data_IF_286426697801
#
_entry.id   IF_286426697801
#
_cell.length_a   1.000
_cell.length_b   1.000
_cell.length_c   1.000
_cell.angle_alpha   90.00
_cell.angle_beta   90.00
_cell.angle_gamma   90.00
#
_symmetry.space_group_name_H-M   'P 1'
#
loop_
_entity.id
_entity.type
_entity.pdbx_description
1 polymer ?
#
# COMPACT_ATOMS: atom_id res chain seq x y z
N UNK A 1 -31.47 -7.98 -7.19
CA UNK A 1 -31.40 -7.57 -8.86
C UNK A 1 -30.31 -8.43 -9.01
N UNK A 2 -30.82 -9.99 -9.93
CA UNK A 2 -29.65 -10.79 -10.51
C UNK A 2 -29.80 -10.38 -12.13
N UNK A 3 -28.51 -9.94 -12.39
CA UNK A 3 -28.10 -9.82 -13.84
C UNK A 3 -28.28 -8.49 -14.50
N UNK A 4 -27.12 -8.05 -13.77
CA UNK A 4 -26.13 -8.05 -15.50
C UNK A 4 -24.53 -8.07 -15.44
N UNK A 5 -24.19 -9.09 -15.57
CA UNK A 5 -22.83 -9.39 -15.78
C UNK A 5 -21.85 -8.69 -16.34
N UNK A 6 -21.53 -7.71 -16.73
CA UNK A 6 -21.07 -6.97 -17.64
C UNK A 6 -19.28 -7.58 -17.77
N UNK A 7 -19.14 -8.50 -18.13
CA UNK A 7 -17.83 -8.56 -18.27
C UNK A 7 -17.39 -10.16 -18.15
N UNK A 8 -16.26 -10.51 -17.88
CA UNK A 8 -15.24 -11.60 -17.68
C UNK A 8 -15.20 -12.40 -16.31
N UNK A 9 -16.21 -12.97 -15.88
CA UNK A 9 -16.05 -13.58 -14.32
C UNK A 9 -14.89 -14.87 -14.61
N UNK A 10 -14.29 -15.04 -13.86
CA UNK A 10 -13.19 -16.05 -12.98
C UNK A 10 -13.68 -16.66 -11.61
N UNK A 11 -13.58 -17.91 -11.74
CA UNK A 11 -13.46 -18.67 -10.22
C UNK A 11 -12.38 -19.68 -9.89
N UNK A 12 -11.93 -19.04 -9.13
CA UNK A 12 -10.55 -19.52 -8.99
C UNK A 12 -10.78 -20.98 -7.84
N UNK A 13 -10.05 -21.38 -7.84
CA UNK A 13 -10.22 -22.93 -7.81
C UNK A 13 -10.53 -23.53 -5.93
N UNK A 14 -9.97 -22.06 -4.96
CA UNK A 14 -10.68 -21.70 -4.02
C UNK A 14 -11.44 -21.33 -3.29
N UNK A 15 -12.37 -20.72 -4.99
CA UNK A 15 -13.85 -20.79 -4.85
C UNK A 15 -14.23 -19.12 -4.54
N UNK A 16 -12.79 -17.65 -4.58
CA UNK A 16 -12.49 -16.23 -5.08
C UNK A 16 -12.99 -16.50 -6.06
N UNK A 17 -13.67 -14.86 -6.74
CA UNK A 17 -14.23 -14.81 -7.70
C UNK A 17 -13.46 -13.52 -7.84
N UNK A 18 -13.31 -13.70 -9.89
CA UNK A 18 -12.81 -11.92 -10.01
C UNK A 18 -13.20 -11.73 -11.43
N UNK A 19 -13.96 -10.47 -11.59
CA UNK A 19 -15.05 -10.19 -12.42
C UNK A 19 -14.06 -9.32 -12.76
N UNK A 20 -13.36 -9.72 -14.33
CA UNK A 20 -12.63 -8.45 -15.17
C UNK A 20 -14.27 -7.92 -16.21
N UNK A 21 -14.32 -6.49 -15.93
CA UNK A 21 -15.03 -5.29 -16.09
C UNK A 21 -14.15 -4.41 -16.74
N UNK A 22 -15.19 -3.35 -17.85
CA UNK A 22 -14.05 -2.11 -18.41
C UNK A 22 -13.88 -1.39 -16.74
N UNK A 23 -14.00 -1.39 -15.55
CA UNK A 23 -13.10 -0.61 -14.13
C UNK A 23 -11.76 -1.75 -14.46
N UNK A 24 -12.14 -2.64 -14.28
CA UNK A 24 -10.63 -3.37 -14.17
C UNK A 24 -9.59 -3.31 -14.76
N UNK A 25 -8.37 -3.53 -14.70
CA UNK A 25 -7.26 -3.30 -14.89
C UNK A 25 -6.03 -3.96 -14.17
N UNK A 26 -5.32 -4.94 -14.77
CA UNK A 26 -3.92 -5.48 -13.92
C UNK A 26 -3.29 -4.28 -13.57
N UNK A 27 -2.69 -4.28 -12.37
CA UNK A 27 -1.44 -3.15 -12.09
C UNK A 27 0.30 -4.19 -12.05
N UNK A 28 0.75 -2.89 -12.38
CA UNK A 28 2.34 -3.23 -11.55
C UNK A 28 3.08 -3.04 -11.06
N UNK A 29 3.79 -3.91 -10.10
CA UNK A 29 4.60 -3.05 -9.17
C UNK A 29 6.20 -2.97 -9.44
N UNK A 30 5.93 -1.26 -9.46
CA UNK A 30 7.38 -0.82 -10.09
C UNK A 30 7.89 -0.60 -9.20
N UNK A 31 7.97 -0.81 -7.63
CA UNK A 31 9.08 -0.68 -7.05
C UNK A 31 8.09 -1.14 -5.01
N UNK A 32 8.90 -2.17 -4.41
CA UNK A 32 8.60 -2.47 -3.12
C UNK A 32 9.96 -3.18 -2.48
N UNK A 33 10.79 -1.96 -1.91
CA UNK A 33 12.08 -2.23 -1.11
C UNK A 33 12.13 -1.27 -0.49
N UNK A 34 13.25 -1.00 0.91
CA UNK A 34 14.40 0.35 0.92
C UNK A 34 14.86 0.74 0.05
N UNK A 35 14.74 1.91 -0.34
CA UNK A 35 15.87 2.97 -0.98
C UNK A 35 16.88 3.33 -0.11
N UNK A 36 18.18 2.49 -0.62
CA UNK A 36 18.93 2.66 -0.17
C UNK A 36 20.28 3.79 -0.72
N UNK A 37 21.17 3.91 0.61
CA UNK A 37 21.88 5.12 -0.39
C UNK A 37 22.73 4.88 -1.66
N UNK A 38 23.04 3.48 -1.71
CA UNK A 38 23.63 2.46 -3.10
C UNK A 38 22.51 2.82 -4.54
N UNK A 39 21.41 2.93 -4.00
CA UNK A 39 20.06 3.39 -5.17
C UNK A 39 20.29 4.56 -5.96
N UNK A 40 21.07 5.32 -5.60
CA UNK A 40 21.78 7.18 -5.85
C UNK A 40 20.26 7.86 -5.28
N UNK A 41 20.83 7.87 -3.99
CA UNK A 41 20.32 9.02 -3.24
C UNK A 41 20.52 10.58 -3.08
N UNK A 42 20.47 11.74 -3.59
CA UNK A 42 20.95 12.73 -3.82
C UNK A 42 19.90 14.07 -3.07
N UNK A 43 20.93 15.13 -2.65
CA UNK A 43 19.97 16.13 -1.64
C UNK A 43 18.70 16.39 -2.74
N UNK A 44 17.62 17.16 -1.98
CA UNK A 44 16.63 17.37 -2.32
C UNK A 44 16.04 18.99 -2.28
N UNK A 45 17.09 19.50 -1.69
CA UNK A 45 16.91 21.25 -1.34
C UNK A 45 16.62 21.29 0.10
N UNK A 46 15.76 20.45 0.92
CA UNK A 46 15.51 20.60 2.14
C UNK A 46 16.89 20.11 3.28
N UNK A 47 17.01 20.27 3.94
CA UNK A 47 17.50 19.91 5.82
C UNK A 47 17.26 18.71 5.60
N UNK A 48 18.62 18.02 5.38
CA UNK A 48 18.62 16.54 5.50
C UNK A 48 18.20 15.53 5.20
N UNK A 49 17.45 16.21 4.12
CA UNK A 49 16.40 15.19 3.49
C UNK A 49 16.80 15.31 1.49
N UNK A 50 16.73 13.92 1.14
CA UNK A 50 17.28 12.88 0.12
C UNK A 50 15.66 12.99 -0.89
N UNK A 51 16.16 12.71 -2.24
CA UNK A 51 15.39 12.48 -3.13
C UNK A 51 16.07 10.81 -3.95
N UNK A 52 15.24 10.51 -4.52
CA UNK A 52 15.43 9.23 -5.41
C UNK A 52 15.15 8.89 -6.67
N UNK A 53 15.38 8.64 -7.46
CA UNK A 53 15.06 8.66 -8.75
C UNK A 53 14.79 6.79 -8.75
N UNK A 54 13.09 6.41 -9.10
CA UNK A 54 12.94 5.03 -9.74
C UNK A 54 13.16 4.43 -10.68
N UNK A 55 14.23 3.60 -10.69
CA UNK A 55 14.76 2.94 -11.75
C UNK A 55 13.64 2.45 -12.93
N UNK A 56 12.74 1.99 -12.56
CA UNK A 56 11.89 1.69 -13.29
C UNK A 56 10.75 2.42 -13.87
N UNK A 57 10.98 2.35 -14.96
CA UNK A 57 9.69 3.93 -15.88
C UNK A 57 8.46 2.82 -15.84
N UNK A 58 7.53 4.31 -15.24
CA UNK A 58 5.73 4.16 -15.78
C UNK A 58 5.47 3.46 -16.78
N UNK A 59 5.06 2.29 -17.01
CA UNK A 59 4.66 2.06 -18.17
C UNK A 59 3.79 2.91 -19.36
N UNK A 60 3.80 2.58 -20.56
CA UNK A 60 2.95 3.68 -20.79
C UNK A 60 1.35 3.58 -21.06
N UNK A 61 0.94 4.76 -20.63
CA UNK A 61 -0.64 4.89 -20.26
C UNK A 61 -0.94 4.66 -19.21
N UNK A 62 -0.10 4.11 -17.88
CA UNK A 62 -0.16 3.87 -16.52
C UNK A 62 -0.24 5.17 -15.83
N UNK A 63 -1.18 5.50 -14.63
CA UNK A 63 -0.88 6.28 -13.86
C UNK A 63 0.63 5.33 -12.45
N UNK A 64 0.23 6.44 -11.68
CA UNK A 64 1.46 6.05 -10.16
C UNK A 64 0.83 5.93 -8.82
N UNK A 65 1.24 5.25 -8.27
CA UNK A 65 0.75 5.51 -6.81
C UNK A 65 2.08 5.42 -5.80
N UNK A 66 3.06 6.15 -5.09
CA UNK A 66 3.45 6.02 -3.94
C UNK A 66 3.17 6.13 -2.75
N UNK A 67 3.36 4.49 -2.18
CA UNK A 67 2.84 4.08 -0.60
C UNK A 67 3.84 4.17 -0.15
N UNK A 68 3.99 5.42 1.05
CA UNK A 68 4.82 5.84 1.70
C UNK A 68 4.73 5.17 3.63
N UNK A 69 5.92 5.00 4.56
CA UNK A 69 5.56 4.98 5.77
C UNK A 69 5.46 5.95 6.82
N UNK A 70 5.38 7.46 6.33
CA UNK A 70 5.29 8.21 7.10
C UNK A 70 4.90 9.84 5.78
N UNK A 71 3.76 10.00 5.53
CA UNK A 71 3.22 11.20 4.71
C UNK A 71 3.63 12.51 4.63
N UNK A 72 3.03 12.91 6.22
CA UNK A 72 3.32 14.36 6.70
C UNK A 72 3.52 14.12 8.23
N UNK A 73 4.50 15.47 8.70
CA UNK A 73 4.60 15.62 9.77
C UNK A 73 4.24 16.81 10.82
N UNK A 74 4.37 17.33 11.65
CA UNK A 74 4.12 18.56 12.38
C UNK A 74 5.58 19.17 12.89
N UNK A 75 5.77 20.40 12.70
CA UNK A 75 7.06 21.01 11.91
C UNK A 75 7.14 21.96 13.48
N UNK A 76 7.99 22.31 14.14
CA UNK A 76 8.81 22.87 15.68
C UNK A 76 9.47 24.19 15.26
N UNK A 77 9.93 25.54 15.11
CA UNK A 77 10.56 25.83 15.66
C UNK A 77 11.04 26.03 17.08
N UNK A 78 12.71 26.26 17.37
CA UNK A 78 13.11 25.99 18.41
C UNK A 78 13.40 27.37 18.56
N UNK A 79 13.25 27.53 20.09
CA UNK A 79 13.80 28.95 20.97
C UNK A 79 14.23 28.74 22.36
N UNK A 80 15.41 29.17 22.17
CA UNK A 80 16.45 28.14 23.28
C UNK A 80 15.82 26.48 23.46
N UNK A 81 15.95 26.09 24.95
CA UNK A 81 15.68 25.11 24.88
C UNK A 81 14.30 24.55 24.88
N UNK A 82 13.45 25.32 24.03
CA UNK A 82 11.84 24.88 23.50
C UNK A 82 12.26 24.86 22.15
N UNK A 83 10.81 24.14 22.01
CA UNK A 83 10.05 23.53 20.51
C UNK A 83 8.78 23.91 20.63
N UNK A 84 8.51 24.77 19.65
CA UNK A 84 7.19 25.60 19.24
C UNK A 84 6.65 25.07 18.15
N UNK A 85 4.98 24.28 18.36
CA UNK A 85 5.08 23.95 16.73
C UNK A 85 4.48 25.30 15.72
N UNK A 86 5.13 25.30 15.03
CA UNK A 86 5.34 25.85 13.70
C UNK A 86 4.21 25.74 12.41
N UNK A 87 3.79 24.51 12.35
CA UNK A 87 2.95 23.94 11.39
C UNK A 87 2.99 22.78 11.09
N UNK A 88 2.96 22.46 9.66
CA UNK A 88 2.63 20.67 9.36
C UNK A 88 3.57 21.17 7.90
N UNK A 89 3.95 19.42 7.68
CA UNK A 89 4.49 19.63 6.22
C UNK A 89 3.92 17.99 5.47
N UNK A 90 4.19 17.82 4.28
CA UNK A 90 4.19 16.57 3.66
C UNK A 90 5.37 16.46 3.64
N UNK A 91 6.12 15.34 4.39
CA UNK A 91 7.20 14.33 4.91
C UNK A 91 7.86 13.87 3.45
N UNK A 92 6.54 13.32 2.45
CA UNK A 92 7.08 12.50 1.28
C UNK A 92 6.42 12.99 0.66
N UNK A 93 6.94 13.63 -0.64
CA UNK A 93 6.39 14.05 -1.85
C UNK A 93 7.33 13.60 -3.10
N UNK A 94 6.50 13.92 -4.29
CA UNK A 94 6.57 12.81 -5.37
C UNK A 94 6.23 13.59 -6.51
N UNK A 95 7.04 13.32 -7.65
CA UNK A 95 6.67 13.67 -8.96
C UNK A 95 6.80 12.89 -10.17
N UNK A 96 6.68 13.15 -11.25
CA UNK A 96 6.97 12.29 -12.51
C UNK A 96 7.46 13.37 -13.42
N UNK A 97 8.53 13.11 -13.97
CA UNK A 97 8.89 13.96 -15.36
C UNK A 97 8.71 12.90 -16.42
N UNK A 98 8.36 12.32 -17.48
CA UNK A 98 7.95 11.76 -18.59
C UNK A 98 7.52 10.63 -17.95
N UNK A 99 8.35 9.13 -17.95
CA UNK A 99 7.74 8.15 -17.09
C UNK A 99 8.67 7.84 -16.16
N UNK A 100 9.65 8.51 -15.60
CA UNK A 100 10.64 8.54 -14.58
C UNK A 100 9.87 9.11 -12.93
N UNK A 101 10.01 8.58 -12.42
CA UNK A 101 9.33 8.57 -10.58
C UNK A 101 10.50 9.34 -9.91
N UNK A 102 10.43 10.91 -9.14
CA UNK A 102 11.20 10.87 -8.57
C UNK A 102 10.25 10.89 -6.66
N UNK A 103 11.04 10.62 -5.84
CA UNK A 103 10.55 10.94 -4.57
C UNK A 103 11.39 10.92 -3.73
N UNK A 104 10.93 12.43 -3.37
CA UNK A 104 11.79 13.31 -1.84
C UNK A 104 11.19 12.88 -1.12
N UNK A 105 12.43 14.02 -0.03
CA UNK A 105 11.72 14.02 1.19
C UNK A 105 12.28 12.80 2.12
N UNK A 106 13.18 11.81 1.54
CA UNK A 106 13.87 10.80 2.35
C UNK A 106 14.61 11.10 3.26
N UNK A 107 15.42 9.84 3.72
CA UNK A 107 16.44 10.31 5.03
C UNK A 107 18.15 9.61 4.25
N UNK A 108 18.74 10.40 4.77
CA UNK A 108 20.33 9.68 4.33
C UNK A 108 20.16 8.03 5.02
N UNK A 109 19.76 7.25 4.95
CA UNK A 109 19.78 6.28 5.72
C UNK A 109 19.27 5.11 4.72
N UNK A 110 19.34 3.87 5.41
CA UNK A 110 19.01 2.37 4.15
C UNK A 110 17.15 2.43 4.82
N UNK A 111 16.78 3.20 5.26
CA UNK A 111 15.49 2.62 5.76
C UNK A 111 14.54 3.29 5.53
N UNK A 112 14.32 4.00 3.84
CA UNK A 112 13.18 4.75 3.25
C UNK A 112 12.32 3.58 2.51
N UNK A 113 11.56 3.14 3.38
CA UNK A 113 10.62 1.96 2.54
C UNK A 113 9.77 2.72 2.07
N UNK A 114 9.65 2.28 0.38
CA UNK A 114 8.64 3.17 -0.29
C UNK A 114 7.79 1.85 -1.37
N UNK A 115 6.71 1.98 -1.66
CA UNK A 115 6.33 0.77 -2.78
C UNK A 115 5.50 2.16 -3.66
N UNK A 116 5.49 1.49 -4.89
CA UNK A 116 5.42 2.43 -6.13
C UNK A 116 4.70 1.00 -7.28
N UNK A 117 3.19 1.74 -7.46
CA UNK A 117 2.37 1.24 -7.94
C UNK A 117 2.02 1.54 -9.04
N UNK A 118 2.17 1.05 -10.41
CA UNK A 118 1.48 1.11 -11.48
C UNK A 118 0.50 1.00 -11.81
N UNK A 119 -0.59 1.87 -12.66
CA UNK A 119 -1.64 1.10 -13.02
C UNK A 119 -2.46 1.83 -14.29
N UNK A 120 -3.07 1.02 -15.06
CA UNK A 120 -3.50 1.60 -16.42
C UNK A 120 -4.30 2.78 -15.83
N UNK A 121 -4.11 4.22 -16.37
CA UNK A 121 -5.48 5.37 -16.59
C UNK A 121 -6.83 4.97 -17.32
N UNK A 122 -7.50 5.37 -16.50
CA UNK A 122 -9.04 4.72 -17.14
C UNK A 122 -9.16 5.57 -19.14
N UNK A 123 -8.53 6.35 -19.61
CA UNK A 123 -8.10 6.67 -20.35
C UNK A 123 -7.71 5.95 -21.46
N UNK A 124 -6.80 5.24 -20.68
CA UNK A 124 -5.51 4.74 -21.86
C UNK A 124 -6.06 3.46 -22.44
N UNK A 125 -7.42 2.74 -21.20
CA UNK A 125 -7.88 1.69 -21.25
C UNK A 125 -8.86 1.81 -22.70
N UNK A 126 -9.40 3.05 -22.99
CA UNK A 126 -10.63 3.09 -23.99
C UNK A 126 -9.71 3.26 -25.37
N UNK A 127 -8.08 3.84 -25.35
CA UNK A 127 -7.57 4.15 -26.15
C UNK A 127 -6.56 3.31 -26.75
N UNK A 128 -6.12 2.45 -26.05
CA UNK A 128 -4.97 1.16 -26.45
C UNK A 128 -5.52 0.62 -27.97
N UNK A 129 -4.24 0.33 -28.72
CA UNK A 129 -4.52 -0.81 -29.78
C UNK A 129 -3.68 -1.86 -29.74
N UNK A 130 -3.80 -3.09 -30.07
CA UNK A 130 -3.41 -4.01 -29.23
C UNK A 130 -3.30 -4.83 -28.37
N UNK A 131 -4.34 -5.76 -27.94
CA UNK A 131 -5.05 -6.10 -26.66
C UNK A 131 -4.61 -7.53 -26.67
N UNK A 132 -4.57 -8.19 -25.39
CA UNK A 132 -4.95 -9.25 -24.88
C UNK A 132 -6.13 -9.64 -24.75
N UNK A 133 -7.03 -8.78 -23.82
CA UNK A 133 -8.13 -9.00 -23.71
C UNK A 133 -9.14 -7.72 -23.41
N UNK A 134 -10.08 -7.72 -24.14
CA UNK A 134 -11.23 -6.44 -24.20
C UNK A 134 -12.43 -6.52 -23.60
N UNK A 135 -12.73 -6.01 -22.53
CA UNK A 135 -13.91 -6.06 -22.24
C UNK A 135 -14.91 -4.72 -22.68
N UNK A 136 -16.15 -4.81 -22.94
CA UNK A 136 -17.27 -3.52 -23.22
C UNK A 136 -16.31 -2.42 -23.52
N UNK A 137 -15.43 -2.64 -24.44
CA UNK A 137 -14.41 -1.75 -25.23
C UNK A 137 -13.33 -1.43 -24.43
N UNK A 138 -12.80 -1.31 -23.29
CA UNK A 138 -12.19 -1.38 -22.45
C UNK A 138 -10.74 -2.84 -22.18
N UNK A 139 -9.58 -1.88 -22.50
CA UNK A 139 -8.39 -2.75 -22.53
C UNK A 139 -8.17 -3.29 -21.06
N UNK A 140 -8.36 -4.60 -21.18
CA UNK A 140 -8.12 -5.03 -19.83
C UNK A 140 -6.43 -5.86 -19.92
N UNK A 141 -5.99 -6.73 -20.38
CA UNK A 141 -4.66 -7.37 -20.61
C UNK A 141 -4.04 -6.63 -21.92
N UNK A 142 -3.22 -5.90 -21.92
CA UNK A 142 -2.24 -5.78 -23.32
C UNK A 142 -1.49 -6.94 -24.04
N UNK A 143 -1.39 -6.93 -24.87
CA UNK A 143 -0.72 -7.51 -25.55
C UNK A 143 0.96 -7.78 -25.20
N UNK A 144 0.96 -6.84 -24.88
CA UNK A 144 2.50 -6.48 -24.51
C UNK A 144 2.20 -5.91 -22.79
N UNK A 145 2.55 -6.99 -22.06
CA UNK A 145 3.06 -6.56 -20.25
C UNK A 145 3.93 -5.57 -20.18
N UNK A 146 3.83 -4.78 -18.99
CA UNK A 146 4.44 -3.73 -18.30
C UNK A 146 6.10 -4.54 -18.72
N UNK A 147 7.06 -3.93 -18.35
CA UNK A 147 8.30 -4.59 -18.50
C UNK A 147 8.80 -5.57 -17.24
N UNK A 148 8.06 -5.11 -16.40
CA UNK A 148 8.00 -5.85 -14.95
C UNK A 148 6.74 -6.89 -14.89
N UNK A 149 6.42 -7.11 -15.92
CA UNK A 149 4.73 -8.14 -15.57
C UNK A 149 3.53 -7.34 -14.85
N UNK A 150 2.62 -7.97 -14.55
CA UNK A 150 1.61 -7.50 -13.88
C UNK A 150 1.93 -8.23 -12.11
N UNK A 151 1.44 -7.02 -11.53
CA UNK A 151 1.49 -7.70 -9.78
C UNK A 151 0.56 -8.87 -9.41
N UNK A 152 1.20 -10.15 -9.37
CA UNK A 152 0.39 -11.32 -9.67
C UNK A 152 0.44 -11.60 -7.63
N UNK A 153 -1.29 -12.45 -7.45
CA UNK A 153 -1.42 -12.27 -6.31
C UNK A 153 -0.68 -13.61 -6.33
N UNK A 154 0.61 -14.16 -5.72
CA UNK A 154 0.92 -15.14 -5.32
C UNK A 154 0.95 -15.78 -4.05
N UNK A 155 0.14 -15.19 -3.84
CA UNK A 155 -0.15 -15.73 -2.10
C UNK A 155 -1.15 -14.84 -1.51
N UNK A 156 -2.27 -16.03 -0.70
CA UNK A 156 -3.55 -15.64 -0.30
C UNK A 156 -3.70 -16.20 1.06
N UNK A 157 -3.84 -15.61 2.08
CA UNK A 157 -4.48 -16.54 3.19
C UNK A 157 -4.86 -15.83 4.36
N UNK A 158 -6.00 -16.57 5.32
CA UNK A 158 -6.94 -15.94 6.41
C UNK A 158 -5.39 -16.60 7.72
N UNK A 159 -5.19 -15.34 8.09
CA UNK A 159 -4.03 -15.46 9.26
C UNK A 159 -4.13 -14.81 10.71
N UNK A 160 -4.43 -15.74 11.49
CA UNK A 160 -4.32 -15.35 13.30
C UNK A 160 -3.42 -14.46 13.37
N UNK A 161 -3.18 -13.08 13.52
CA UNK A 161 -2.20 -12.45 14.17
C UNK A 161 -1.90 -11.97 15.68
N UNK A 162 -1.33 -12.12 16.58
CA UNK A 162 -1.12 -11.59 17.87
C UNK A 162 -0.35 -10.52 18.23
N UNK A 163 0.43 -10.62 17.64
CA UNK A 163 1.08 -8.99 17.55
C UNK A 163 1.73 -8.82 16.17
N UNK A 164 2.93 -9.59 15.81
CA UNK A 164 3.56 -8.95 14.45
C UNK A 164 3.10 -10.66 13.32
N UNK A 165 2.65 -9.87 12.37
CA UNK A 165 2.70 -10.26 11.01
C UNK A 165 4.10 -11.34 10.35
N UNK A 166 3.96 -12.97 10.96
CA UNK A 166 5.07 -13.38 10.76
C UNK A 166 5.38 -13.84 8.97
N UNK A 167 5.68 -13.36 8.22
CA UNK A 167 5.32 -12.89 6.46
C UNK A 167 6.50 -14.36 5.92
N UNK A 168 7.72 -14.63 6.64
CA UNK A 168 8.17 -15.85 6.01
C UNK A 168 7.79 -17.22 6.28
N UNK A 169 7.14 -17.41 7.87
CA UNK A 169 6.50 -18.34 7.95
C UNK A 169 4.79 -19.12 7.52
N UNK A 170 4.20 -17.53 6.76
CA UNK A 170 2.93 -17.67 6.37
C UNK A 170 3.49 -17.96 4.73
N UNK A 171 4.24 -17.62 4.21
CA UNK A 171 4.70 -17.09 2.48
C UNK A 171 6.26 -16.98 2.57
N UNK A 172 6.60 -18.30 2.57
CA UNK A 172 8.02 -18.52 2.48
C UNK A 172 8.61 -18.31 1.45
N UNK A 173 9.75 -17.23 1.26
CA UNK A 173 10.43 -17.01 0.24
C UNK A 173 10.09 -15.35 0.18
N UNK A 174 8.76 -14.78 0.91
CA UNK A 174 8.27 -13.39 0.75
C UNK A 174 8.95 -12.35 2.09
N UNK A 175 9.37 -11.19 1.69
CA UNK A 175 9.60 -10.40 2.95
C UNK A 175 8.86 -8.95 2.48
N UNK A 176 8.89 -8.22 3.34
CA UNK A 176 8.03 -6.94 3.03
C UNK A 176 9.10 -5.93 1.32
N UNK A 177 10.57 -6.71 1.55
CA UNK A 177 11.08 -5.94 0.41
C UNK A 177 11.30 -6.95 -1.42
N UNK A 178 10.30 -7.66 -1.25
CA UNK A 178 9.85 -8.03 -1.66
C UNK A 178 8.21 -8.28 -2.80
N UNK A 179 7.52 -8.04 -2.13
CA UNK A 179 6.20 -8.07 -1.93
C UNK A 179 5.29 -6.97 -1.37
N UNK A 180 4.23 -6.69 -1.85
CA UNK A 180 3.42 -5.86 -1.93
C UNK A 180 1.98 -6.26 -1.19
N UNK A 181 1.77 -6.39 0.48
CA UNK A 181 0.77 -6.81 1.23
C UNK A 181 -0.30 -5.64 1.25
N UNK A 182 -1.27 -6.71 1.17
CA UNK A 182 -2.78 -5.95 1.31
C UNK A 182 -3.75 -6.49 2.65
N UNK A 183 -3.97 -6.12 3.14
CA UNK A 183 -4.83 -6.63 4.49
C UNK A 183 -5.86 -6.08 5.08
N UNK A 184 -6.94 -7.19 4.92
CA UNK A 184 -8.70 -7.03 5.81
C UNK A 184 -8.71 -7.59 7.15
N UNK A 185 -9.06 -7.39 7.50
CA UNK A 185 -10.15 -7.52 9.11
C UNK A 185 -11.57 -6.91 8.77
N UNK A 186 -12.41 -7.96 9.34
CA UNK A 186 -13.90 -7.34 10.01
C UNK A 186 -13.90 -7.43 11.80
N UNK A 187 -12.59 -7.47 12.31
CA UNK A 187 -12.85 -7.07 13.23
C UNK A 187 -12.87 -5.78 14.20
N UNK A 188 -13.68 -5.67 14.83
CA UNK A 188 -14.26 -4.59 15.61
C UNK A 188 -13.33 -3.86 16.64
N UNK A 189 -12.00 -4.44 16.58
CA UNK A 189 -10.85 -3.85 17.91
C UNK A 189 -9.86 -3.66 17.16
N UNK A 190 -9.44 -4.33 16.00
CA UNK A 190 -7.78 -4.33 15.51
C UNK A 190 -7.47 -3.91 14.29
N UNK A 191 -6.69 -3.61 14.25
CA UNK A 191 -5.89 -2.63 12.77
C UNK A 191 -4.49 -3.46 12.49
N UNK A 192 -4.30 -3.63 11.27
CA UNK A 192 -2.68 -3.67 10.96
C UNK A 192 -1.98 -2.57 10.79
N UNK A 193 -1.04 -2.47 10.95
CA UNK A 193 -0.27 -1.44 10.46
C UNK A 193 1.39 -1.35 10.46
N UNK A 194 2.17 -1.21 9.62
CA UNK A 194 3.49 -1.04 9.76
C UNK A 194 4.32 -0.17 10.86
N UNK A 195 5.02 -0.90 11.22
CA UNK A 195 6.24 0.03 12.47
C UNK A 195 7.30 -0.64 12.53
N UNK A 196 8.46 0.27 12.84
CA UNK A 196 9.88 -0.20 13.37
C UNK A 196 9.80 -1.41 14.46
N UNK A 197 10.57 -2.61 13.91
CA UNK A 197 10.83 -3.60 14.58
C UNK A 197 11.85 -3.56 15.48
N UNK A 198 11.22 -3.94 17.21
CA UNK A 198 11.83 -3.39 18.27
C UNK A 198 12.66 -5.05 18.95
N UNK A 199 13.34 -5.60 17.86
CA UNK A 199 14.14 -6.36 18.15
C UNK A 199 15.66 -5.88 18.20
N UNK A 200 16.17 -5.94 19.52
CA UNK A 200 17.44 -5.34 19.95
C UNK A 200 18.85 -5.90 19.81
N UNK A 201 18.51 -6.80 18.83
CA UNK A 201 19.91 -7.44 17.85
C UNK A 201 20.50 -6.88 16.50
N UNK A 202 21.41 -6.14 16.69
CA UNK A 202 22.10 -6.08 15.07
C UNK A 202 22.02 -6.04 14.02
N UNK A 203 21.96 -7.99 14.56
CA UNK A 203 22.56 -9.00 13.12
C UNK A 203 21.27 -9.43 12.83
N UNK A 204 19.87 -9.53 12.75
CA UNK A 204 18.83 -9.46 12.76
C UNK A 204 17.74 -8.80 12.75
N UNK A 205 18.47 -7.38 11.92
CA UNK A 205 16.91 -6.23 11.95
C UNK A 205 16.34 -6.34 10.66
N UNK A 206 15.06 -7.37 10.46
CA UNK A 206 13.81 -6.72 9.85
C UNK A 206 13.58 -5.12 10.63
N UNK A 207 13.61 -4.14 10.01
CA UNK A 207 13.80 -2.91 10.60
C UNK A 207 12.22 -2.32 10.44
N UNK A 208 11.43 -3.00 9.67
CA UNK A 208 10.11 -3.32 9.65
C UNK A 208 8.93 -4.28 9.74
N UNK A 209 8.10 -4.18 10.82
CA UNK A 209 6.82 -5.29 10.84
C UNK A 209 5.81 -4.80 10.82
N UNK A 210 4.78 -5.58 10.30
CA UNK A 210 3.50 -5.53 10.07
C UNK A 210 2.34 -5.89 11.75
N UNK A 211 2.18 -5.19 12.11
CA UNK A 211 1.69 -5.42 13.70
C UNK A 211 0.58 -5.39 13.64
N UNK A 212 -0.69 -6.01 14.54
CA UNK A 212 -2.14 -5.91 14.90
C UNK A 212 -2.15 -4.87 16.23
N UNK A 213 -2.77 -3.76 16.13
CA UNK A 213 -3.17 -2.83 17.25
C UNK A 213 -4.19 -2.69 17.52
N UNK A 214 -4.66 -2.44 18.68
CA UNK A 214 -5.95 -2.26 19.41
C UNK A 214 -6.04 -0.64 18.85
N UNK A 215 -7.26 -0.57 17.99
CA UNK A 215 -7.91 0.33 17.75
C UNK A 215 -8.48 1.90 18.62
N UNK A 216 -8.89 1.12 19.71
CA UNK A 216 -9.32 1.42 21.11
C UNK A 216 -8.64 2.27 21.80
N UNK A 217 -7.09 1.90 21.64
CA UNK A 217 -5.78 2.38 22.60
C UNK A 217 -4.69 2.93 21.85
N UNK A 218 -4.39 3.91 22.06
CA UNK A 218 -3.52 5.01 21.59
C UNK A 218 -1.69 4.21 21.93
N UNK A 219 -2.00 3.47 22.85
CA UNK A 219 -0.52 3.41 23.47
C UNK A 219 0.08 2.00 22.88
N UNK A 220 1.56 2.22 22.24
CA UNK A 220 2.16 1.31 21.54
C UNK A 220 2.79 0.21 22.05
N UNK A 221 1.84 -0.39 23.15
CA UNK A 221 2.45 -1.37 23.77
C UNK A 221 0.90 -2.47 23.65
N UNK A 222 -0.05 -1.54 23.13
CA UNK A 222 -1.44 -2.02 23.05
C UNK A 222 -1.83 -3.27 21.61
N UNK A 223 -1.48 -4.43 21.73
CA UNK A 223 -1.39 -5.20 20.29
C UNK A 223 -3.28 -6.03 20.88
N UNK A 224 -3.49 -6.07 19.57
CA UNK A 224 -4.72 -6.88 19.93
C UNK A 224 -4.76 -7.92 19.05
N UNK A 225 -5.12 -9.24 19.17
CA UNK A 225 -5.09 -10.51 18.13
C UNK A 225 -6.19 -10.53 17.35
N UNK A 226 -6.06 -10.01 16.02
CA UNK A 226 -7.64 -10.68 15.05
C UNK A 226 -7.12 -11.37 13.89
N UNK A 227 -8.09 -12.08 12.98
CA UNK A 227 -8.26 -12.61 11.82
C UNK A 227 -7.81 -11.58 10.94
N UNK A 228 -6.52 -11.80 9.91
CA UNK A 228 -6.71 -11.01 8.67
C UNK A 228 -6.41 -11.78 7.31
N UNK A 229 -7.28 -11.45 6.55
CA UNK A 229 -7.43 -11.79 5.12
C UNK A 229 -5.75 -11.06 4.43
N UNK A 230 -5.42 -11.50 4.36
CA UNK A 230 -3.86 -11.02 3.40
C UNK A 230 -3.38 -11.78 2.26
N UNK A 231 -3.34 -10.67 1.27
CA UNK A 231 -3.07 -11.16 -0.20
C UNK A 231 -1.41 -10.10 -0.55
N UNK A 232 -0.14 -11.23 -0.73
CA UNK A 232 0.77 -10.66 -1.38
C UNK A 232 0.91 -10.65 -2.94
N UNK A 233 1.07 -9.19 -3.49
CA UNK A 233 1.46 -9.22 -5.25
C UNK A 233 2.95 -8.99 -5.24
N UNK A 234 2.98 -10.26 -6.07
CA UNK A 234 4.94 -9.85 -6.62
C UNK A 234 5.15 -10.06 -7.89
N UNK A 235 6.09 -9.20 -8.70
CA UNK A 235 6.42 -9.54 -9.93
C UNK A 235 6.31 -10.74 -10.45
N UNK A 236 5.87 -11.95 -11.24
CA UNK A 236 6.39 -12.71 -11.87
C UNK A 236 7.09 -13.15 -13.15
N UNK A 237 7.89 -13.92 -13.50
CA UNK A 237 8.70 -13.60 -14.74
C UNK A 237 7.29 -14.70 -15.49
N UNK A 238 7.86 -13.87 -16.67
CA UNK A 238 7.02 -14.90 -17.72
C UNK A 238 7.09 -16.45 -17.72
N UNK A 239 8.30 -17.35 -17.51
CA UNK A 239 8.01 -18.36 -17.35
C UNK A 239 7.91 -19.11 -16.37
N UNK A 240 7.39 -18.89 -15.39
CA UNK A 240 6.72 -18.84 -13.89
C UNK A 240 5.33 -18.95 -13.86
N UNK A 241 4.73 -18.22 -15.22
CA UNK A 241 3.07 -17.97 -15.06
C UNK A 241 2.80 -19.37 -15.97
N UNK A 242 3.48 -19.67 -17.02
CA UNK A 242 3.62 -20.84 -17.84
C UNK A 242 2.89 -22.45 -16.83
N UNK A 243 2.75 -22.16 -16.16
CA UNK A 243 1.68 -23.72 -15.20
C UNK A 243 1.42 -24.30 -16.03
N UNK A 244 1.40 -26.02 -15.67
CA UNK A 244 0.78 -26.84 -15.92
C UNK A 244 -0.41 -26.68 -15.63
N UNK A 245 -1.59 -26.68 -16.28
CA UNK A 245 -3.35 -26.94 -16.08
C UNK A 245 -4.49 -25.75 -16.50
N UNK A 246 -5.36 -26.20 -15.57
CA UNK A 246 -6.28 -25.43 -16.93
C UNK A 246 -6.77 -23.98 -16.03
N UNK A 247 -7.41 -23.33 -17.30
CA UNK A 247 -7.81 -21.65 -16.98
C UNK A 247 -7.21 -20.78 -17.94
N UNK A 248 -7.74 -19.80 -17.97
CA UNK A 248 -7.43 -18.60 -18.81
C UNK A 248 -5.70 -17.98 -18.78
N UNK A 249 -5.81 -18.18 -20.59
CA UNK A 249 -3.73 -18.06 -20.19
C UNK A 249 -3.92 -16.76 -21.62
N UNK A 250 -3.15 -15.59 -21.38
CA UNK A 250 -2.91 -14.86 -22.30
C UNK A 250 -1.09 -14.97 -22.63
N UNK A 251 -1.35 -14.89 -24.08
CA UNK A 251 0.32 -14.45 -24.63
C UNK A 251 0.24 -13.81 -25.42
N UNK A 252 1.82 -13.38 -25.29
CA UNK A 252 2.15 -12.22 -26.18
C UNK A 252 2.35 -12.76 -27.78
N UNK A 253 2.68 -11.73 -28.85
CA UNK A 253 3.13 -12.16 -29.78
C UNK A 253 4.20 -13.43 -30.00
N UNK A 254 5.38 -13.35 -29.06
CA UNK A 254 6.42 -14.01 -28.80
C UNK A 254 5.50 -15.57 -28.22
N UNK A 255 4.51 -15.63 -28.40
CA UNK A 255 4.11 -16.88 -27.04
C UNK A 255 4.36 -17.12 -25.86
N UNK A 256 4.91 -16.06 -25.22
CA UNK A 256 4.82 -15.93 -23.67
C UNK A 256 3.86 -15.89 -22.91
N UNK A 257 3.25 -16.55 -21.92
CA UNK A 257 2.14 -16.28 -21.19
C UNK A 257 2.59 -15.05 -20.23
N UNK A 258 1.53 -13.97 -20.73
CA UNK A 258 1.89 -12.90 -19.84
C UNK A 258 0.77 -12.86 -19.02
N UNK A 259 0.06 -13.56 -18.90
CA UNK A 259 -1.36 -13.95 -17.94
C UNK A 259 -2.18 -15.50 -17.39
N UNK A 260 -1.66 -15.81 -16.09
CA UNK A 260 -2.33 -16.63 -15.93
C UNK A 260 -3.73 -17.02 -14.72
N UNK A 261 -4.46 -17.25 -15.33
CA UNK A 261 -6.03 -16.64 -13.91
C UNK A 261 -5.60 -17.92 -12.96
N UNK A 262 -4.71 -19.10 -13.10
CA UNK A 262 -4.56 -19.54 -11.67
C UNK A 262 -3.82 -18.68 -10.86
N UNK A 263 -2.82 -17.28 -11.37
CA UNK A 263 -2.49 -16.35 -10.12
C UNK A 263 -3.26 -15.23 -10.87
N UNK A 264 -4.14 -15.11 -9.71
CA UNK A 264 -4.60 -13.45 -9.52
C UNK A 264 -3.93 -12.35 -9.78
N UNK A 265 -4.31 -11.24 -10.21
CA UNK A 265 -3.28 -9.97 -10.34
C UNK A 265 -3.99 -8.71 -9.45
N UNK A 266 -2.80 -8.09 -9.20
CA UNK A 266 -3.34 -7.26 -8.56
C UNK A 266 -4.37 -5.71 -9.42
N UNK A 267 -5.92 -5.39 -9.23
CA UNK A 267 -6.86 -4.74 -10.41
C UNK A 267 -5.88 -3.24 -9.71
N UNK A 268 -6.37 -2.20 -10.72
CA UNK A 268 -6.23 -0.59 -10.44
C UNK A 268 -6.68 -0.83 -9.00
N UNK A 269 -5.89 -0.55 -8.28
CA UNK A 269 -6.44 -0.01 -6.88
C UNK A 269 -7.21 1.23 -6.71
N UNK A 270 -8.72 1.38 -6.18
CA UNK A 270 -9.10 2.69 -5.91
C UNK A 270 -8.15 3.83 -4.84
N UNK A 271 -8.15 4.91 -5.28
CA UNK A 271 -7.33 5.91 -4.49
C UNK A 271 -8.36 7.09 -3.89
N UNK A 272 -7.63 6.83 -2.55
CA UNK A 272 -7.96 7.73 -1.19
C UNK A 272 -7.19 8.70 -0.82
N UNK A 273 -7.34 10.59 -0.97
CA UNK A 273 -6.56 11.42 0.00
C UNK A 273 -6.75 11.10 1.39
N UNK A 274 -5.24 11.12 1.80
CA UNK A 274 -4.92 10.67 3.16
C UNK A 274 -6.01 11.49 4.22
N UNK A 275 -6.04 12.99 3.74
CA UNK A 275 -6.52 13.83 4.27
C UNK A 275 -8.17 13.88 4.05
N UNK A 276 -8.60 13.31 3.63
CA UNK A 276 -9.99 13.09 3.53
C UNK A 276 -10.14 11.61 4.00
N UNK A 277 -9.57 11.32 4.26
CA UNK A 277 -10.11 10.25 5.72
C UNK A 277 -10.15 10.10 6.67
N UNK A 278 -11.31 10.46 7.37
CA UNK A 278 -11.69 10.71 9.10
C UNK A 278 -10.78 9.93 9.70
N UNK A 279 -11.41 10.45 10.56
CA UNK A 279 -10.46 10.20 12.37
C UNK A 279 -11.47 9.36 13.05
N UNK A 280 -11.56 8.15 13.83
CA UNK A 280 -12.77 7.73 14.86
C UNK A 280 -13.75 7.57 14.31
N UNK A 281 -13.40 8.19 12.95
CA UNK A 281 -15.31 7.87 12.04
C UNK A 281 -15.26 6.96 10.66
N UNK A 282 -16.24 6.34 10.30
CA UNK A 282 -15.88 5.37 8.79
C UNK A 282 -16.33 6.21 7.83
N UNK A 283 -15.46 5.80 6.43
CA UNK A 283 -16.20 5.95 5.27
C UNK A 283 -16.33 4.62 4.72
N UNK A 284 -17.23 4.45 3.42
CA UNK A 284 -17.36 3.35 2.50
C UNK A 284 -16.14 3.65 1.88
N UNK A 285 -15.46 3.18 0.92
CA UNK A 285 -15.53 3.07 -0.18
C UNK A 285 -15.73 2.79 -1.69
N UNK A 286 -16.15 3.57 -2.39
CA UNK A 286 -16.72 3.43 -3.74
C UNK A 286 -16.51 2.09 -4.52
N UNK A 287 -17.39 1.18 -4.76
CA UNK A 287 -16.97 0.33 -5.56
C UNK A 287 -16.23 -0.96 -4.93
N UNK A 288 -16.10 -0.57 -3.21
CA UNK A 288 -15.55 -1.73 -2.60
C UNK A 288 -16.27 -2.47 -1.92
N UNK A 289 -16.33 -3.90 -1.47
CA UNK A 289 -17.47 -4.47 -0.71
C UNK A 289 -16.56 -4.08 0.72
N UNK A 290 -15.56 -4.69 0.72
CA UNK A 290 -14.15 -5.34 1.52
C UNK A 290 -12.94 -4.57 1.65
N UNK A 291 -12.59 -3.15 1.89
CA UNK A 291 -12.14 -2.97 1.76
C UNK A 291 -9.95 -2.81 2.12
N UNK A 292 -9.76 -3.96 1.90
CA UNK A 292 -8.53 -4.50 1.72
C UNK A 292 -7.49 -2.98 1.63
N UNK A 293 -6.51 -2.85 2.60
CA UNK A 293 -6.10 -2.03 2.28
C UNK A 293 -3.96 -2.25 2.78
N UNK A 294 -3.31 -1.70 1.91
CA UNK A 294 -1.61 -1.20 2.83
C UNK A 294 -1.71 -0.89 3.67
N UNK A 295 -1.04 -1.14 4.90
CA UNK A 295 -0.99 -0.52 5.34
C UNK A 295 -0.14 0.90 6.03
N UNK A 296 -0.18 2.14 5.60
CA UNK A 296 0.26 3.54 5.80
C UNK A 296 -0.18 4.38 6.72
N UNK A 297 0.83 5.15 6.50
CA UNK A 297 0.97 6.58 8.06
C UNK A 297 0.16 8.02 7.00
N UNK A 298 -0.61 8.20 7.48
CA UNK A 298 -0.80 9.34 6.18
C UNK A 298 -0.86 10.65 6.92
N UNK A 299 -0.29 10.64 8.40
CA UNK A 299 0.17 11.61 9.07
C UNK A 299 0.20 11.48 10.65
N UNK A 300 0.59 12.67 10.87
CA UNK A 300 0.62 12.80 12.93
C UNK A 300 -0.36 14.14 13.28
N UNK A 301 -1.01 13.11 14.72
CA UNK A 301 -1.04 13.84 15.61
C UNK A 301 0.07 14.36 16.47
N UNK A 302 0.30 15.62 16.93
CA UNK A 302 0.87 16.10 18.29
C UNK A 302 -0.54 16.78 19.26
N UNK A 303 0.41 16.44 20.20
CA UNK A 303 -0.23 17.56 21.38
C UNK A 303 0.42 17.87 22.57
N UNK A 304 0.33 19.15 23.46
CA UNK A 304 1.49 19.05 24.49
C UNK A 304 0.62 19.19 25.77
N UNK A 305 1.30 19.12 27.05
CA UNK A 305 0.88 19.62 28.48
C UNK A 305 1.77 20.12 29.37
N UNK A 306 2.06 21.23 29.69
CA UNK A 306 3.25 21.28 30.64
C UNK A 306 4.51 21.30 29.88
N UNK A 307 4.57 21.43 28.82
CA UNK A 307 5.70 20.91 27.80
C UNK A 307 6.20 19.84 27.77
N UNK A 308 5.63 18.79 28.43
CA UNK A 308 5.85 17.50 27.89
C UNK A 308 4.36 17.26 26.63
N UNK A 309 5.45 17.20 25.33
CA UNK A 309 4.63 16.76 24.04
C UNK A 309 4.69 15.30 23.74
N UNK A 310 3.34 15.09 22.93
CA UNK A 310 2.74 13.38 22.49
C UNK A 310 2.74 13.38 21.04
N UNK A 311 3.27 12.53 20.82
CA UNK A 311 3.34 12.24 18.85
C UNK A 311 2.13 10.98 19.02
N UNK A 312 1.27 11.04 18.04
CA UNK A 312 0.35 10.00 17.59
C UNK A 312 0.19 9.80 15.96
N UNK A 313 0.66 8.73 15.66
CA UNK A 313 0.89 8.24 14.01
C UNK A 313 -0.80 8.45 13.64
N UNK A 314 -1.22 8.41 12.28
CA UNK A 314 -2.35 8.56 11.85
C UNK A 314 -2.65 7.50 10.98
N UNK A 315 -2.96 6.17 11.22
CA UNK A 315 -2.65 5.19 10.64
C UNK A 315 -4.05 4.22 9.90
N UNK A 316 -4.04 4.05 8.11
CA UNK A 316 -5.25 3.04 7.93
C UNK A 316 -5.73 2.14 8.66
N UNK A 317 -7.18 1.76 8.71
CA UNK A 317 -7.76 0.71 8.99
C UNK A 317 -9.15 0.82 9.22
N UNK A 318 -9.50 -0.69 9.36
CA UNK A 318 -11.04 -0.95 8.90
C UNK A 318 -11.47 -0.60 10.30
N UNK A 319 -12.90 -0.02 9.75
CA UNK A 319 -13.65 0.27 11.10
C UNK A 319 -14.90 -0.54 11.30
N UNK A 320 -15.37 -1.39 9.94
CA UNK A 320 -16.06 -2.71 10.22
C UNK A 320 -15.94 -2.97 9.15
N UNK A 321 -16.89 -4.40 8.51
CA UNK A 321 -17.03 -4.71 7.26
C UNK A 321 -16.51 -3.85 5.90
N UNK A 322 -17.21 -2.70 5.69
CA UNK A 322 -17.52 -2.01 4.27
C UNK A 322 -16.31 -0.65 4.77
N UNK A 323 -16.19 -0.45 5.81
CA UNK A 323 -15.71 0.80 6.05
C UNK A 323 -14.01 0.81 6.96
N UNK A 324 -13.28 1.86 6.25
CA UNK A 324 -11.90 2.57 6.35
C UNK A 324 -11.96 3.97 7.46
N UNK A 325 -11.49 3.96 8.52
CA UNK A 325 -10.70 4.96 8.80
C UNK A 325 -9.54 5.56 9.46
N UNK A 326 -9.37 6.70 10.03
CA UNK A 326 -7.99 6.75 11.08
C UNK A 326 -8.20 6.07 11.89
N UNK A 327 -7.14 5.76 12.55
CA UNK A 327 -6.46 4.90 14.58
C UNK A 327 -5.34 5.55 14.64
N UNK A 328 -5.43 6.55 15.84
CA UNK A 328 -4.27 6.93 16.51
C UNK A 328 -2.72 5.37 16.91
N UNK A 329 -2.02 5.88 17.09
CA UNK A 329 -0.56 5.37 17.92
C UNK A 329 0.46 6.03 18.68
N UNK A 330 0.53 5.96 19.72
CA UNK A 330 1.36 6.89 20.11
C UNK A 330 3.04 6.44 19.88
N UNK A 331 3.78 7.26 19.76
CA UNK A 331 5.35 6.73 18.90
C UNK A 331 6.21 7.28 19.66
N UNK A 332 6.34 8.64 20.26
CA UNK A 332 6.83 9.13 21.36
C UNK A 332 6.39 10.73 22.22
N UNK A 333 6.96 10.87 23.26
CA UNK A 333 7.00 12.04 23.85
C UNK A 333 7.99 12.45 24.61
N UNK A 334 8.65 13.84 24.48
CA UNK A 334 9.50 14.54 24.64
C UNK A 334 9.09 15.68 25.63
N UNK A 335 9.89 15.87 26.17
CA UNK A 335 10.23 17.44 27.41
C UNK A 335 10.35 18.53 26.82
N UNK A 336 10.15 19.62 26.95
CA UNK A 336 10.60 20.85 25.99
C UNK A 336 9.96 21.26 24.40
N UNK A 337 8.71 20.37 24.40
CA UNK A 337 7.73 20.99 23.53
C UNK A 337 6.23 21.32 23.18
N UNK A 338 5.92 22.63 23.11
CA UNK A 338 5.11 23.18 23.36
C UNK A 338 4.10 23.37 22.06
N UNK A 339 2.65 24.01 22.43
CA UNK A 339 1.44 24.00 21.36
C UNK A 339 0.61 23.41 21.33
N UNK A 340 -0.51 23.89 20.60
CA UNK A 340 -1.77 23.39 20.73
C UNK A 340 -1.80 22.33 19.99
N UNK A 341 -2.82 21.36 20.38
CA UNK A 341 -3.30 19.73 19.39
C UNK A 341 -3.15 20.40 18.24
N UNK A 342 -2.44 19.89 17.07
CA UNK A 342 -2.53 19.98 15.70
C UNK A 342 -1.90 18.85 14.63
N UNK A 343 -2.77 18.82 13.62
CA UNK A 343 -2.66 17.42 12.90
C UNK A 343 -2.35 17.59 11.79
N UNK A 344 -1.51 16.94 11.10
CA UNK A 344 -0.84 16.91 10.00
C UNK A 344 -1.23 15.89 9.01
N UNK A 345 -1.64 16.04 7.56
CA UNK A 345 -2.35 14.76 7.44
C UNK A 345 -2.40 15.24 5.84
N UNK A 346 -1.56 14.38 5.00
CA UNK A 346 -1.03 14.44 3.55
C UNK A 346 -1.89 13.94 2.49
N UNK A 347 -1.96 14.83 1.66
CA UNK A 347 -3.07 14.67 0.43
C UNK A 347 -2.88 13.49 -0.33
N UNK A 348 -0.76 12.60 0.09
CA UNK A 348 -1.00 11.64 -0.94
C UNK A 348 -2.04 10.65 -0.75
N UNK A 349 -2.22 9.57 -1.69
CA UNK A 349 -3.53 8.92 -1.29
C UNK A 349 -3.03 7.30 -0.75
N UNK A 350 -3.60 7.12 0.09
CA UNK A 350 -3.79 5.65 -0.02
C UNK A 350 -4.75 5.01 -1.01
N UNK A 351 -4.44 3.57 -1.35
CA UNK A 351 -4.80 2.91 -1.94
C UNK A 351 -5.50 1.22 -1.60
N UNK A 352 -6.48 0.94 -2.12
CA UNK A 352 -7.83 -0.03 -1.71
C UNK A 352 -8.23 -0.79 -2.65
N UNK A 353 -8.09 -1.94 -2.40
CA UNK A 353 -8.46 -3.31 -3.07
C UNK A 353 -9.68 -4.09 -2.40
N UNK A 354 -10.49 -4.62 -3.28
CA UNK A 354 -11.69 -5.45 -2.78
C UNK A 354 -11.41 -6.61 -2.49
N UNK A 355 -11.43 -6.95 -0.69
CA UNK A 355 -10.79 -8.10 -0.72
C UNK A 355 -12.00 -9.48 -1.30
N UNK A 356 -12.71 -9.02 -1.17
CA UNK A 356 -14.07 -10.41 -2.37
C UNK A 356 -13.44 -10.40 -3.40
N UNK A 357 -12.79 -9.56 -4.00
CA UNK A 357 -12.28 -10.73 -5.45
C UNK A 357 -10.85 -11.43 -5.04
N UNK A 358 -10.31 -11.31 -4.33
CA UNK A 358 -9.50 -12.42 -3.95
C UNK A 358 -9.17 -13.33 -3.08
N UNK A 359 -10.79 -13.43 -2.07
CA UNK A 359 -11.09 -14.51 -1.16
C UNK A 359 -12.91 -14.64 -0.97
N UNK A 360 -13.10 -15.65 -1.28
CA UNK A 360 -14.14 -16.06 -0.84
C UNK A 360 -15.01 -16.23 0.75
N UNK A 361 -15.60 -14.95 0.70
CA UNK A 361 -15.69 -14.50 1.83
C UNK A 361 -17.72 -15.29 2.16
N UNK A 362 -17.84 -16.05 3.74
CA UNK A 362 -19.04 -16.25 3.66
C UNK A 362 -20.57 -15.63 3.61
#
# INVERSE_FOLDING_TARGET
MIDRLFGLKIRNLDGSEFIFNEHTAPATNLWTRYVKRSDGLSPDGGWLTYKWNCPNEIPEGYGFQVVSLSAAEVTFTQSGDRRYVSGTKDKIAYSSNGRKVTVMGMMDYDLNYVKIIAFPTIESQKVTRGFGLKVMGSSIFLENTPPLGYAYATHKAKVYITEGFNIGETFPGLTIENAVFFFYTDDNKSFIRLEPSNVQSWETLKWWRYVSRNRNSTNITAYSPAWYWVVAFTNVQPAQLDTPGFGLKIRNLEGKVTFNSQMGVMTRPITIPGNQIPLGSGINVDSIRRPMYTPTKVGEIFSSDGGLGWWRDLNIGNLGESQISLFQTSTSQQRGHHGNQTIARTATPAIFLDAADYFPFP
#
